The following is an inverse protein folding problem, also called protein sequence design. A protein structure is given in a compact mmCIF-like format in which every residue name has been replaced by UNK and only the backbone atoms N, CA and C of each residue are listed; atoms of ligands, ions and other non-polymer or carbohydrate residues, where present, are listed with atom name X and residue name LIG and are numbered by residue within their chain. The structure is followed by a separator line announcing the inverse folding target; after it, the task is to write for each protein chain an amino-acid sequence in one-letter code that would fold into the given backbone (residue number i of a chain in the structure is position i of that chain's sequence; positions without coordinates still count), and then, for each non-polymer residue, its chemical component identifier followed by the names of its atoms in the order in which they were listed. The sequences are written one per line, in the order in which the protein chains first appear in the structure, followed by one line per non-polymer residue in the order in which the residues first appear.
data_IF_760475443165
#
_entry.id   IF_760475443165
#
_cell.length_a   1.000
_cell.length_b   1.000
_cell.length_c   1.000
_cell.angle_alpha   90.00
_cell.angle_beta   90.00
_cell.angle_gamma   90.00
#
_symmetry.space_group_name_H-M   'P 1'
#
loop_
_entity.id
_entity.type
_entity.pdbx_description
1 polymer ?
#
# COMPACT_ATOMS: atom_id res chain seq x y z
N UNK A 1 -4.45 -15.69 -8.31
CA UNK A 1 -3.80 -14.60 -7.47
C UNK A 1 -3.50 -13.79 -7.85
N UNK A 2 -3.89 -12.47 -8.70
CA UNK A 2 -3.80 -10.71 -9.19
C UNK A 2 -3.22 -10.29 -8.13
N UNK A 3 -1.74 -9.82 -8.11
CA UNK A 3 -1.25 -8.94 -7.46
C UNK A 3 -1.85 -7.52 -8.53
N UNK A 4 -2.04 -6.29 -7.79
CA UNK A 4 -1.62 -4.99 -8.66
C UNK A 4 -1.31 -4.06 -7.69
N UNK A 5 -0.22 -3.61 -8.26
CA UNK A 5 0.20 -2.13 -7.57
C UNK A 5 -0.23 -0.70 -8.04
N UNK A 6 0.19 0.05 -7.52
CA UNK A 6 -0.63 1.84 -8.35
C UNK A 6 -0.02 3.00 -7.25
N UNK A 7 0.41 3.55 -7.73
CA UNK A 7 0.55 5.17 -7.09
C UNK A 7 -0.18 6.03 -7.27
N UNK A 8 -0.99 6.21 -6.19
CA UNK A 8 -2.50 6.50 -6.70
C UNK A 8 -2.12 8.31 -6.35
N UNK A 9 -1.53 8.46 -6.65
CA UNK A 9 -1.33 10.03 -6.22
C UNK A 9 -2.04 11.00 -5.28
N UNK A 10 -2.12 10.30 -3.86
CA UNK A 10 -3.02 10.70 -2.57
C UNK A 10 -4.53 10.37 -3.17
N UNK A 11 -5.00 10.78 -1.82
CA UNK A 11 -6.63 10.46 -2.25
C UNK A 11 -7.25 9.01 -2.65
N UNK A 12 -6.61 8.37 -2.19
CA UNK A 12 -7.05 6.81 -2.69
C UNK A 12 -8.42 6.66 -2.51
N UNK A 13 -8.75 6.73 -1.04
CA UNK A 13 -10.38 6.69 -0.79
C UNK A 13 -11.65 7.26 -1.69
N UNK A 14 -10.92 8.37 -2.66
CA UNK A 14 -11.53 9.00 -3.39
C UNK A 14 -11.56 7.82 -5.23
N UNK A 15 -11.18 6.64 -5.04
CA UNK A 15 -10.52 6.41 -6.06
C UNK A 15 -11.03 4.95 -6.07
N UNK A 16 -11.77 4.34 -5.11
CA UNK A 16 -12.21 2.78 -5.00
C UNK A 16 -12.54 2.30 -5.53
N UNK A 17 -13.95 2.80 -6.30
CA UNK A 17 -14.47 2.37 -7.17
C UNK A 17 -13.57 1.78 -8.80
N UNK A 18 -12.47 2.29 -8.95
CA UNK A 18 -12.02 2.43 -10.12
C UNK A 18 -11.11 1.23 -9.75
N UNK A 19 -10.17 0.92 -8.36
CA UNK A 19 -9.86 -0.16 -8.22
C UNK A 19 -10.19 -1.25 -7.88
N UNK A 20 -11.56 -1.73 -7.55
CA UNK A 20 -12.06 -1.97 -7.50
C UNK A 20 -12.28 -2.93 -8.51
N UNK A 21 -12.51 -2.22 -9.58
CA UNK A 21 -13.21 -2.57 -10.73
C UNK A 21 -12.44 -3.33 -11.64
N UNK A 22 -10.88 -3.60 -11.45
CA UNK A 22 -9.56 -4.25 -11.19
C UNK A 22 -9.67 -5.68 -10.66
N UNK A 23 -10.59 -5.81 -10.05
CA UNK A 23 -10.41 -7.34 -9.37
C UNK A 23 -9.65 -7.89 -8.76
N UNK A 24 -8.43 -7.36 -8.26
CA UNK A 24 -7.29 -8.10 -7.43
C UNK A 24 -7.46 -9.11 -6.28
N UNK A 25 -6.55 -9.81 -6.11
CA UNK A 25 -6.33 -10.45 -4.67
C UNK A 25 -5.46 -9.52 -3.70
N UNK A 26 -4.59 -8.76 -4.41
CA UNK A 26 -3.64 -7.94 -3.38
C UNK A 26 -3.54 -6.88 -3.75
N UNK A 27 -3.75 -5.61 -2.76
CA UNK A 27 -3.45 -4.33 -3.96
C UNK A 27 -1.93 -3.72 -2.70
N UNK A 28 -1.18 -3.34 -3.33
CA UNK A 28 0.01 -2.69 -2.95
C UNK A 28 -0.06 -1.12 -3.24
N UNK A 29 -0.33 -0.03 -2.47
CA UNK A 29 -0.56 1.15 -3.43
C UNK A 29 0.45 2.30 -2.77
N UNK A 30 0.67 2.69 -3.44
CA UNK A 30 1.60 3.78 -2.90
C UNK A 30 0.99 5.43 -3.04
N UNK A 31 1.60 5.97 -2.13
CA UNK A 31 1.39 7.26 -1.65
C UNK A 31 -0.29 7.45 -1.65
N UNK A 32 -0.85 6.28 -1.05
CA UNK A 32 -2.17 6.87 -0.10
C UNK A 32 -2.33 6.94 1.18
N UNK A 33 -3.37 7.62 1.05
CA UNK A 33 -4.14 8.18 2.57
C UNK A 33 -4.26 6.56 3.36
N UNK A 34 -3.94 6.74 4.84
CA UNK A 34 -3.89 5.54 5.73
C UNK A 34 -5.29 5.48 6.17
N UNK A 35 -6.24 4.60 5.77
CA UNK A 35 -7.44 4.32 6.53
C UNK A 35 -7.89 4.84 7.54
N UNK A 36 -7.11 4.84 8.21
CA UNK A 36 -8.26 4.74 10.12
C UNK A 36 -8.35 5.60 10.51
N UNK A 37 -7.84 7.31 9.43
CA UNK A 37 -8.19 8.91 9.59
C UNK A 37 -9.49 9.64 8.67
N UNK A 38 -9.52 8.71 8.47
CA UNK A 38 -10.93 8.68 7.21
C UNK A 38 -12.37 8.62 7.70
N UNK A 39 -12.91 8.61 6.66
CA UNK A 39 -14.92 8.15 6.88
C UNK A 39 -14.52 6.32 7.26
N UNK A 40 -15.91 6.27 7.79
CA UNK A 40 -15.80 4.84 8.08
C UNK A 40 -15.64 3.94 6.50
N UNK A 41 -16.46 3.94 5.94
CA UNK A 41 -16.79 3.64 4.21
C UNK A 41 -15.76 3.07 3.90
N UNK A 42 -13.94 4.28 3.76
CA UNK A 42 -12.69 3.91 3.49
C UNK A 42 -12.09 2.47 4.38
N UNK A 43 -12.33 2.69 5.74
CA UNK A 43 -11.52 1.51 6.86
C UNK A 43 -12.50 0.21 6.38
N UNK A 44 -13.50 -0.31 6.43
CA UNK A 44 -14.60 -1.06 5.89
C UNK A 44 -13.94 -1.25 4.88
N UNK A 45 -13.98 -0.89 4.03
CA UNK A 45 -13.17 -1.25 2.57
C UNK A 45 -11.88 -1.75 2.36
N UNK A 46 -10.66 -1.57 3.62
CA UNK A 46 -9.31 -1.27 3.54
C UNK A 46 -9.29 -3.09 4.70
N UNK A 47 -10.38 -3.21 5.35
CA UNK A 47 -10.76 -4.65 6.31
C UNK A 47 -9.36 -4.69 7.27
N UNK A 48 -8.90 -5.96 6.32
CA UNK A 48 -7.60 -6.23 7.37
C UNK A 48 -6.92 -6.03 6.88
N UNK A 49 -5.51 -4.99 6.65
CA UNK A 49 -4.42 -4.21 6.04
C UNK A 49 -3.60 -3.84 6.82
N UNK A 50 -1.85 -3.41 6.00
CA UNK A 50 -0.62 -3.06 6.19
C UNK A 50 -0.50 -1.55 6.05
N UNK A 51 -0.05 -0.54 6.78
CA UNK A 51 -0.18 0.55 6.02
C UNK A 51 1.19 1.20 6.88
N UNK A 52 1.86 1.98 6.29
CA UNK A 52 3.56 2.34 6.56
C UNK A 52 3.63 4.11 5.92
N UNK A 53 4.02 4.91 6.41
CA UNK A 53 4.09 6.45 5.74
C UNK A 53 4.38 7.51 6.69
N UNK A 54 4.82 8.49 6.14
CA UNK A 54 5.44 9.42 6.54
C UNK A 54 4.43 10.46 7.05
N UNK A 55 3.45 10.90 6.70
CA UNK A 55 1.96 11.13 7.42
C UNK A 55 0.70 10.30 6.98
N UNK A 56 -0.73 10.89 7.69
CA UNK A 56 -2.30 10.24 7.16
C UNK A 56 -2.28 10.22 5.98
N UNK A 57 -1.64 11.17 4.97
CA UNK A 57 -2.08 11.80 3.75
C UNK A 57 -1.01 10.78 2.69
N UNK A 58 0.20 10.35 3.05
CA UNK A 58 1.54 10.15 1.99
C UNK A 58 2.00 8.61 3.32
N UNK A 59 1.82 6.95 2.47
CA UNK A 59 2.80 6.20 2.49
C UNK A 59 2.20 5.04 1.74
N UNK A 60 2.48 3.50 1.68
CA UNK A 60 2.36 2.74 1.06
C UNK A 60 1.19 1.70 1.83
N UNK A 61 -0.23 1.44 1.73
CA UNK A 61 -1.18 0.20 1.98
C UNK A 61 -1.12 -1.00 0.91
N UNK A 62 -0.88 -1.90 2.10
CA UNK A 62 -1.10 -3.50 1.37
C UNK A 62 -3.00 -4.08 1.86
N UNK A 63 -3.37 -4.00 1.06
CA UNK A 63 -5.01 -4.24 1.41
C UNK A 63 -5.18 -5.96 0.82
N UNK A 64 -5.51 -7.14 0.72
CA UNK A 64 -5.65 -8.36 0.86
C UNK A 64 -7.10 -8.19 0.35
N UNK A 65 -7.57 -8.70 -0.66
CA UNK A 65 -8.93 -9.11 -1.10
C UNK A 65 -9.06 -10.46 -1.22
N UNK A 66 -10.61 -10.83 -1.21
CA UNK A 66 -11.16 -12.16 -1.78
C UNK A 66 -10.47 -12.97 -0.70
N UNK A 67 -10.55 -12.86 0.34
CA UNK A 67 -10.32 -13.56 1.79
C UNK A 67 -8.61 -13.82 2.57
N UNK A 68 -8.00 -13.11 1.23
CA UNK A 68 -6.77 -13.36 1.65
C UNK A 68 -6.66 -12.44 2.85
N UNK A 69 -5.12 -12.43 4.02
CA UNK A 69 -4.93 -12.06 4.63
C UNK A 69 -3.48 -11.29 4.65
N UNK A 70 -3.01 -10.53 5.18
CA UNK A 70 -1.61 -10.15 5.67
C UNK A 70 -1.15 -9.94 6.85
N UNK A 71 -0.05 -10.38 7.08
CA UNK A 71 0.87 -9.99 8.42
C UNK A 71 1.95 -9.29 8.26
N UNK A 72 2.49 -8.60 9.24
CA UNK A 72 4.06 -8.33 9.08
C UNK A 72 4.52 -8.82 9.89
N UNK A 73 5.95 -9.84 8.94
CA UNK A 73 6.62 -10.71 10.06
C UNK A 73 7.70 -9.92 10.38
N UNK A 74 9.09 -10.55 11.43
CA UNK A 74 9.59 -9.68 12.09
C UNK A 74 10.65 -9.97 11.06
N UNK A 75 10.87 -9.85 9.91
CA UNK A 75 12.35 -9.79 9.15
C UNK A 75 13.61 -8.64 9.07
N UNK A 76 14.45 -9.75 9.44
CA UNK A 76 15.88 -8.80 9.28
C UNK A 76 16.98 -9.14 8.91
N UNK A 77 17.16 -8.45 8.23
CA UNK A 77 18.38 -8.71 7.04
C UNK A 77 18.10 -7.66 6.27
N UNK A 78 19.91 -7.31 5.55
CA UNK A 78 20.35 -6.73 4.42
C UNK A 78 20.17 -7.37 2.86
N UNK A 79 19.27 -6.83 2.04
CA UNK A 79 19.32 -7.15 0.72
C UNK A 79 20.42 -6.19 0.10
N UNK A 80 21.43 -6.54 -1.07
CA UNK A 80 21.56 -5.99 -1.77
C UNK A 80 21.38 -6.40 -3.32
N UNK A 81 21.01 -5.29 -3.84
CA UNK A 81 20.94 -5.66 -5.18
C UNK A 81 22.07 -4.93 -6.08
N UNK A 82 23.00 -6.20 -6.77
CA UNK A 82 23.68 -6.51 -7.60
C UNK A 82 23.96 -5.12 -8.94
N UNK A 83 24.40 -3.99 -8.99
CA UNK A 83 24.25 -3.50 -9.88
C UNK A 83 23.34 -1.61 -9.32
N UNK A 84 23.22 -1.96 -8.69
CA UNK A 84 22.27 -0.30 -8.30
C UNK A 84 23.66 0.16 -7.12
N UNK A 85 24.54 1.03 -7.66
CA UNK A 85 25.00 2.25 -6.88
C UNK A 85 24.36 2.81 -5.81
N UNK A 86 24.61 3.06 -5.31
CA UNK A 86 23.47 3.52 -3.57
C UNK A 86 23.94 5.34 -3.66
N UNK A 87 24.43 5.57 -4.84
CA UNK A 87 24.83 7.18 -5.02
C UNK A 87 23.55 7.64 -5.75
N UNK A 88 22.37 7.92 -5.26
CA UNK A 88 21.39 8.52 -5.57
C UNK A 88 21.27 10.14 -4.54
N UNK A 89 21.29 11.09 -5.18
CA UNK A 89 20.85 12.15 -4.18
C UNK A 89 19.53 12.49 -3.92
N UNK A 90 18.87 11.91 -4.02
CA UNK A 90 17.05 11.73 -3.69
C UNK A 90 16.76 11.17 -2.00
N UNK A 91 17.84 10.59 -1.68
CA UNK A 91 17.91 10.08 -0.96
C UNK A 91 18.10 11.07 0.79
N UNK A 92 17.85 12.15 0.86
CA UNK A 92 18.42 13.19 1.91
C UNK A 92 16.85 13.37 2.03
#
# INVERSE_FOLDING_TARGET
MKILTWNCNGALRKKLPDIDALNADILVIQECDDPQFYKQDYLDWAGDYLWIGTNRNKGIGVFPKNENRVSALPWHGGFAIIGLSQIHPSAH
#
